data_IF_064083740071
#
_entry.id   IF_064083740071
#
_cell.length_a   1.000
_cell.length_b   1.000
_cell.length_c   1.000
_cell.angle_alpha   90.00
_cell.angle_beta   90.00
_cell.angle_gamma   90.00
#
_symmetry.space_group_name_H-M   'P 1'
#
loop_
_entity.id
_entity.type
_entity.pdbx_description
1 polymer ?
#
# COMPACT_ATOMS: atom_id res chain seq x y z
N UNK A 1 -2.11 55.81 -5.34
CA UNK A 1 -2.62 55.15 -6.12
C UNK A 1 -1.48 53.70 -6.10
N UNK A 2 -1.37 52.57 -5.42
CA UNK A 2 -0.38 51.61 -4.61
C UNK A 2 -0.79 50.54 -6.26
N UNK A 3 0.32 50.45 -7.08
CA UNK A 3 0.40 49.49 -7.67
C UNK A 3 0.66 48.37 -6.96
N UNK A 4 -0.53 47.21 -7.04
CA UNK A 4 -0.13 45.70 -6.62
C UNK A 4 0.80 45.19 -7.83
N UNK A 5 2.49 44.54 -7.12
CA UNK A 5 3.18 44.53 -8.04
C UNK A 5 2.74 42.81 -8.60
N UNK A 6 2.54 42.10 -9.28
CA UNK A 6 2.40 40.67 -9.69
C UNK A 6 2.60 39.94 -9.60
N UNK A 7 2.16 38.97 -7.96
CA UNK A 7 3.24 37.43 -7.63
C UNK A 7 3.92 36.78 -9.02
N UNK A 8 4.78 36.85 -9.01
CA UNK A 8 5.81 35.89 -9.77
C UNK A 8 5.12 34.42 -9.69
N UNK A 9 4.00 33.60 -10.34
CA UNK A 9 4.33 32.90 -10.26
C UNK A 9 5.70 31.49 -10.38
N UNK A 10 5.82 31.48 -9.17
CA UNK A 10 6.91 30.40 -8.80
C UNK A 10 7.06 29.47 -9.99
N UNK A 11 8.02 29.13 -11.34
CA UNK A 11 7.72 27.88 -12.14
C UNK A 11 8.12 26.72 -10.90
N UNK A 12 6.95 26.00 -10.96
CA UNK A 12 7.20 24.63 -10.75
C UNK A 12 8.28 23.87 -11.47
N UNK A 13 9.07 23.24 -10.58
CA UNK A 13 10.39 22.00 -10.98
C UNK A 13 9.58 21.33 -11.93
N UNK A 14 10.65 20.36 -12.61
CA UNK A 14 9.77 19.26 -13.59
C UNK A 14 9.34 18.24 -12.35
N UNK A 15 10.47 18.44 -11.11
CA UNK A 15 9.76 17.25 -10.16
C UNK A 15 8.35 17.26 -9.72
N UNK A 16 8.26 18.55 -9.24
CA UNK A 16 6.94 19.19 -8.93
C UNK A 16 6.03 19.19 -10.01
N UNK A 17 6.05 19.08 -10.94
CA UNK A 17 5.26 18.87 -12.08
C UNK A 17 5.02 17.39 -12.33
N UNK A 18 5.77 16.66 -12.51
CA UNK A 18 5.69 15.05 -12.14
C UNK A 18 4.72 14.64 -10.94
N UNK A 19 4.81 15.23 -10.14
CA UNK A 19 4.10 14.87 -9.33
C UNK A 19 2.26 15.09 -8.83
N UNK A 20 2.36 16.34 -9.48
CA UNK A 20 0.94 17.00 -9.88
C UNK A 20 -0.20 16.24 -11.07
N UNK A 21 1.24 15.30 -11.83
CA UNK A 21 0.44 14.82 -12.86
C UNK A 21 0.35 13.57 -11.61
N UNK A 22 0.92 12.54 -11.04
CA UNK A 22 1.29 11.75 -10.55
C UNK A 22 -0.76 11.67 -9.52
N UNK A 23 -0.64 12.78 -8.82
CA UNK A 23 -1.83 13.36 -8.08
C UNK A 23 -2.95 13.49 -8.67
N UNK A 24 -2.90 13.80 -10.05
CA UNK A 24 -4.51 14.18 -10.85
C UNK A 24 -4.61 12.62 -11.06
N UNK A 25 -3.82 12.21 -11.97
CA UNK A 25 -3.82 10.70 -12.31
C UNK A 25 -4.32 9.61 -11.36
N UNK A 26 -3.73 9.80 -9.93
CA UNK A 26 -4.28 9.21 -9.11
C UNK A 26 -5.71 8.91 -8.61
N UNK A 27 -6.45 10.71 -8.80
CA UNK A 27 -7.80 11.22 -8.36
C UNK A 27 -8.77 10.17 -10.05
N UNK A 28 -8.11 10.08 -10.97
CA UNK A 28 -8.97 10.02 -11.70
C UNK A 28 -8.78 9.03 -12.03
N UNK A 29 -8.09 7.91 -12.09
CA UNK A 29 -7.89 6.16 -11.96
C UNK A 29 -8.19 5.74 -10.96
N UNK A 30 -8.46 6.12 -9.41
CA UNK A 30 -9.26 5.82 -8.52
C UNK A 30 -11.06 6.08 -8.54
N UNK A 31 -11.01 7.25 -9.20
CA UNK A 31 -12.76 7.10 -9.88
C UNK A 31 -13.43 6.69 -10.73
N UNK A 32 -12.46 6.56 -11.71
CA UNK A 32 -13.30 5.58 -13.25
C UNK A 32 -12.61 4.23 -13.52
N UNK A 33 -11.40 3.76 -12.78
CA UNK A 33 -10.57 2.63 -12.95
C UNK A 33 -9.49 3.00 -14.30
N UNK A 34 -8.60 2.33 -14.44
CA UNK A 34 -7.60 2.43 -14.93
C UNK A 34 -8.29 2.05 -17.03
N UNK A 35 -9.09 1.12 -17.39
CA UNK A 35 -9.59 0.95 -18.34
C UNK A 35 -9.85 2.37 -18.79
N UNK A 36 -11.53 3.01 -18.39
CA UNK A 36 -12.17 3.92 -18.77
C UNK A 36 -11.61 5.18 -18.71
N UNK A 37 -10.67 6.02 -17.97
CA UNK A 37 -9.57 6.83 -17.47
C UNK A 37 -8.76 7.36 -19.20
N UNK A 38 -9.07 8.42 -18.97
CA UNK A 38 -8.02 8.93 -20.02
C UNK A 38 -7.36 10.07 -20.07
N UNK A 39 -6.21 10.24 -20.74
CA UNK A 39 -5.17 11.27 -20.85
C UNK A 39 -5.83 12.83 -20.71
N UNK A 40 -7.11 12.89 -20.90
CA UNK A 40 -7.72 14.25 -21.36
C UNK A 40 -8.02 14.49 -19.83
N UNK A 41 -9.25 13.48 -19.34
CA UNK A 41 -9.10 13.25 -18.23
C UNK A 41 -8.44 14.38 -16.74
N UNK A 42 -7.18 13.68 -16.94
CA UNK A 42 -6.09 13.51 -15.65
C UNK A 42 -5.64 14.89 -16.19
N UNK A 43 -5.43 15.27 -17.66
CA UNK A 43 -5.36 16.80 -17.73
C UNK A 43 -6.25 17.58 -17.29
N UNK A 44 -7.62 17.12 -17.40
CA UNK A 44 -8.47 18.39 -16.73
C UNK A 44 -8.57 18.29 -15.44
N UNK A 45 -8.70 17.36 -14.58
CA UNK A 45 -8.51 17.08 -13.49
C UNK A 45 -7.03 17.91 -12.82
N UNK A 46 -6.07 17.91 -12.96
CA UNK A 46 -4.60 18.99 -12.72
C UNK A 46 -4.49 20.38 -13.32
N UNK A 47 -5.57 20.61 -14.38
CA UNK A 47 -5.75 22.13 -14.38
C UNK A 47 -4.53 22.43 -15.71
N UNK A 48 -4.10 21.31 -16.51
CA UNK A 48 -2.82 20.86 -16.85
C UNK A 48 -2.80 20.24 -18.42
N UNK A 49 -2.10 20.78 -19.35
CA UNK A 49 -1.73 20.80 -20.58
C UNK A 49 -1.67 19.04 -20.86
N UNK A 50 -2.53 18.15 -21.87
CA UNK A 50 -1.85 17.03 -22.25
C UNK A 50 -0.33 16.91 -22.74
N UNK A 51 0.03 17.74 -23.10
CA UNK A 51 1.12 17.72 -23.72
C UNK A 51 2.22 18.47 -22.57
N UNK A 52 1.95 18.95 -21.45
CA UNK A 52 2.98 18.56 -20.28
C UNK A 52 2.70 16.88 -19.55
N UNK A 53 1.83 15.95 -19.79
CA UNK A 53 1.57 14.69 -19.32
C UNK A 53 2.97 13.65 -20.54
N UNK A 54 2.21 13.97 -21.77
CA UNK A 54 3.25 13.55 -22.73
C UNK A 54 4.82 13.82 -22.63
N UNK A 55 5.39 15.29 -21.38
CA UNK A 55 6.61 15.31 -21.89
C UNK A 55 7.08 14.90 -20.86
N UNK A 56 6.29 14.49 -20.15
CA UNK A 56 7.20 13.31 -18.13
C UNK A 56 6.61 12.08 -18.68
N UNK A 57 5.75 11.47 -19.28
CA UNK A 57 4.80 9.96 -19.83
C UNK A 57 4.63 9.65 -20.72
N UNK A 58 5.70 8.62 -21.67
CA UNK A 58 4.91 8.87 -22.66
C UNK A 58 3.86 7.83 -23.16
N UNK A 59 2.93 7.29 -22.11
CA UNK A 59 1.67 6.69 -22.64
C UNK A 59 1.26 6.72 -21.71
N UNK A 60 -0.22 6.60 -21.69
CA UNK A 60 -1.27 6.08 -20.12
C UNK A 60 -0.70 5.15 -19.47
N UNK A 61 0.08 3.99 -19.97
CA UNK A 61 0.30 3.07 -19.21
C UNK A 61 1.64 2.86 -18.64
N UNK A 62 2.03 4.01 -19.31
CA UNK A 62 3.33 4.40 -18.40
C UNK A 62 3.42 4.95 -16.76
N UNK A 63 2.21 5.93 -17.18
CA UNK A 63 1.87 6.67 -16.03
C UNK A 63 1.08 5.66 -14.86
N UNK A 64 0.44 4.51 -15.51
CA UNK A 64 -0.25 3.77 -14.56
C UNK A 64 0.82 2.95 -13.48
N UNK A 65 1.69 2.81 -14.56
CA UNK A 65 2.94 1.38 -13.80
C UNK A 65 3.48 2.48 -13.11
N UNK A 66 3.99 3.84 -13.12
CA UNK A 66 5.00 4.64 -12.80
C UNK A 66 4.09 4.89 -11.36
N UNK A 67 2.92 5.59 -11.60
CA UNK A 67 1.89 6.12 -10.23
C UNK A 67 1.59 4.70 -9.24
N UNK A 68 1.50 3.68 -9.72
CA UNK A 68 1.53 2.46 -8.57
C UNK A 68 3.09 1.87 -8.05
N UNK A 69 4.01 2.11 -8.74
CA UNK A 69 5.01 2.11 -8.46
C UNK A 69 5.61 3.01 -7.33
N UNK A 70 5.22 4.49 -7.48
CA UNK A 70 5.49 5.15 -6.73
C UNK A 70 4.61 5.32 -5.37
N UNK A 71 3.43 5.18 -5.42
CA UNK A 71 2.52 5.31 -4.09
C UNK A 71 3.19 3.45 -3.50
N UNK A 72 2.86 2.41 -4.32
CA UNK A 72 2.91 1.38 -3.26
C UNK A 72 4.59 1.29 -2.29
N UNK A 73 5.68 2.14 -3.48
CA UNK A 73 6.74 1.79 -2.47
C UNK A 73 6.93 2.79 -1.50
N UNK A 74 5.95 3.94 -1.48
CA UNK A 74 5.80 5.03 -0.49
C UNK A 74 5.20 4.56 0.51
N UNK A 75 4.09 3.79 0.51
CA UNK A 75 3.39 2.57 1.54
C UNK A 75 4.85 1.31 2.11
N UNK A 76 5.01 0.86 0.58
CA UNK A 76 6.72 -0.19 1.88
C UNK A 76 7.11 0.49 2.69
N UNK A 77 8.01 1.84 1.85
CA UNK A 77 8.92 2.32 2.83
C UNK A 77 8.32 3.27 4.35
N UNK A 78 7.23 3.52 4.80
CA UNK A 78 6.25 4.03 5.51
C UNK A 78 6.45 2.74 6.69
N UNK A 79 5.69 1.72 6.17
CA UNK A 79 5.91 0.26 7.07
C UNK A 79 6.84 -0.46 7.60
N UNK A 80 7.94 -0.02 6.87
CA UNK A 80 9.71 -0.58 7.32
C UNK A 80 10.32 0.39 8.20
N UNK A 81 9.89 1.21 7.58
CA UNK A 81 10.44 2.43 8.25
C UNK A 81 9.87 2.57 10.21
N UNK A 82 8.67 2.38 10.38
CA UNK A 82 7.57 1.72 11.53
C UNK A 82 8.65 1.00 12.06
N UNK A 83 8.52 -0.35 11.16
CA UNK A 83 8.73 -1.43 11.73
C UNK A 83 10.35 -1.62 12.72
N UNK A 84 10.90 -1.03 11.77
CA UNK A 84 12.47 -1.09 11.94
C UNK A 84 12.67 -0.22 13.02
N UNK A 85 11.88 0.94 13.64
CA UNK A 85 12.30 1.90 14.88
C UNK A 85 11.88 1.09 16.43
N UNK A 86 11.29 -0.04 16.15
CA UNK A 86 10.79 -1.21 17.14
C UNK A 86 11.45 -2.22 17.65
N UNK A 87 11.56 -2.43 18.99
CA UNK A 87 12.43 -3.75 18.94
C UNK A 87 12.37 -4.90 20.02
N UNK A 88 10.99 -5.04 19.72
CA UNK A 88 9.81 -6.00 20.19
C UNK A 88 9.36 -6.80 19.17
N UNK A 89 8.96 -7.85 18.64
CA UNK A 89 8.04 -8.59 17.09
C UNK A 89 6.61 -8.09 17.70
N UNK A 90 6.43 -7.87 18.94
CA UNK A 90 4.82 -7.41 19.15
C UNK A 90 4.83 -5.96 18.57
N UNK A 91 5.65 -5.29 19.11
CA UNK A 91 5.75 -3.82 18.80
C UNK A 91 5.97 -3.48 17.14
N UNK A 92 6.99 -4.22 16.92
CA UNK A 92 6.91 -4.48 15.24
C UNK A 92 6.00 -4.64 14.39
N UNK A 93 5.11 -5.21 14.59
CA UNK A 93 3.96 -6.17 14.02
C UNK A 93 2.82 -4.99 14.25
N UNK A 94 2.44 -4.33 15.64
CA UNK A 94 1.57 -3.55 15.49
C UNK A 94 1.79 -1.75 14.91
N UNK A 95 3.39 -1.43 14.98
CA UNK A 95 3.77 -0.44 14.41
C UNK A 95 3.50 -0.55 12.63
N UNK A 96 3.92 -1.93 12.08
CA UNK A 96 3.72 -1.96 10.81
C UNK A 96 2.08 -1.76 10.29
N UNK A 97 1.10 -2.82 10.90
CA UNK A 97 -0.56 -2.18 10.64
C UNK A 97 -1.01 -1.32 11.37
N UNK A 98 -0.51 -0.21 12.50
CA UNK A 98 -0.57 1.13 12.34
C UNK A 98 -0.38 1.76 11.22
N UNK A 99 1.08 2.05 10.38
CA UNK A 99 1.61 2.34 9.95
C UNK A 99 0.90 2.23 8.39
N UNK A 100 0.25 1.20 8.10
CA UNK A 100 -0.47 0.93 6.58
C UNK A 100 -1.41 1.85 6.75
N UNK A 101 -2.47 1.39 8.10
CA UNK A 101 -3.61 2.42 8.13
C UNK A 101 -3.56 3.79 7.97
N UNK A 102 -2.44 4.36 8.78
CA UNK A 102 -2.56 5.41 8.55
C UNK A 102 -2.29 5.65 7.37
N UNK A 103 -1.13 5.60 6.44
CA UNK A 103 -1.34 5.39 5.01
C UNK A 103 -2.65 5.36 3.87
N UNK A 104 -3.68 4.28 4.99
CA UNK A 104 -4.45 3.97 4.18
C UNK A 104 -5.46 5.16 4.04
N UNK A 105 -5.78 6.26 5.18
CA UNK A 105 -6.21 7.11 5.48
C UNK A 105 -6.16 8.27 5.02
N UNK A 106 -4.42 8.50 4.67
CA UNK A 106 -4.04 9.73 4.21
C UNK A 106 -3.86 9.83 2.39
N UNK A 107 -4.35 8.29 1.76
CA UNK A 107 -4.39 8.31 0.57
C UNK A 107 -5.31 7.26 0.05
N UNK A 108 -6.50 7.23 0.49
CA UNK A 108 -7.22 6.21 0.27
C UNK A 108 -8.15 5.84 -1.37
N UNK A 109 -7.45 6.57 -1.92
CA UNK A 109 -7.54 6.78 -3.57
C UNK A 109 -6.43 4.94 -4.27
N UNK A 110 -5.03 5.67 -3.43
CA UNK A 110 -4.30 4.33 -3.48
C UNK A 110 -4.88 2.98 -3.30
N UNK A 111 -6.04 3.11 -1.86
CA UNK A 111 -6.46 1.61 -1.70
C UNK A 111 -7.46 1.13 -2.35
N UNK A 112 -8.25 1.94 -2.58
CA UNK A 112 -9.59 1.74 -3.55
C UNK A 112 -8.64 1.15 -4.86
N UNK A 113 -7.52 1.62 -5.64
CA UNK A 113 -7.07 1.23 -6.61
C UNK A 113 -7.23 -0.55 -6.95
N UNK A 114 -5.64 -0.51 -4.83
CA UNK A 114 -5.45 -1.56 -4.78
C UNK A 114 -6.79 -2.70 -4.67
N UNK A 115 -7.96 -2.66 -3.81
CA UNK A 115 -9.02 -3.24 -3.82
C UNK A 115 -10.08 -3.69 -5.03
N UNK A 116 -9.72 -2.69 -5.94
CA UNK A 116 -10.82 -3.31 -6.73
C UNK A 116 -10.40 -3.98 -7.83
N UNK A 117 -11.57 -4.70 -8.37
CA UNK A 117 -11.26 -6.14 -9.35
C UNK A 117 -10.67 -4.99 -10.44
N UNK A 118 -9.49 -5.28 -10.88
CA UNK A 118 -8.81 -4.21 -11.88
C UNK A 118 -9.16 -5.13 -13.17
N UNK A 119 -9.17 -4.90 -14.17
CA UNK A 119 -10.56 -5.18 -15.46
C UNK A 119 -8.44 -5.04 -16.72
N UNK A 120 -8.01 -4.06 -15.90
CA UNK A 120 -6.87 -3.67 -16.75
C UNK A 120 -5.62 -4.60 -16.49
N UNK A 121 -5.34 -5.47 -17.57
CA UNK A 121 -4.26 -6.87 -17.21
C UNK A 121 -2.60 -5.60 -16.61
N UNK A 122 -2.26 -5.13 -17.07
CA UNK A 122 -1.34 -4.44 -17.13
C UNK A 122 -1.03 -3.63 -15.67
N UNK A 123 -1.92 -2.98 -14.86
CA UNK A 123 -2.29 -2.94 -14.01
C UNK A 123 -2.86 -3.94 -12.59
N UNK A 124 -3.21 -4.95 -13.10
CA UNK A 124 -3.12 -6.23 -12.44
C UNK A 124 -1.90 -6.82 -12.14
N UNK A 125 -1.56 -7.04 -13.45
CA UNK A 125 0.38 -7.40 -13.15
C UNK A 125 1.16 -6.68 -12.34
N UNK A 126 0.98 -5.02 -12.21
CA UNK A 126 1.76 -4.33 -11.26
C UNK A 126 1.33 -4.74 -10.09
N UNK A 127 0.19 -4.72 -9.83
CA UNK A 127 -0.58 -4.70 -8.53
C UNK A 127 -0.01 -6.24 -7.74
N UNK A 128 -0.39 -7.08 -8.88
CA UNK A 128 0.12 -8.46 -8.44
C UNK A 128 2.01 -8.40 -7.96
N UNK A 129 2.56 -8.20 -8.81
CA UNK A 129 4.10 -7.60 -8.57
C UNK A 129 4.62 -7.41 -7.31
N UNK A 130 3.84 -6.41 -6.99
CA UNK A 130 3.68 -4.99 -5.77
C UNK A 130 3.11 -5.86 -4.37
N UNK A 131 2.25 -6.71 -4.57
CA UNK A 131 2.14 -7.59 -3.86
C UNK A 131 2.71 -8.70 -2.89
N UNK A 132 3.46 -8.87 -3.94
CA UNK A 132 4.65 -10.23 -3.89
C UNK A 132 5.41 -9.83 -3.39
N UNK A 133 6.02 -8.68 -3.55
CA UNK A 133 7.30 -7.62 -3.29
C UNK A 133 7.07 -7.14 -1.56
N UNK A 134 5.76 -6.96 -1.36
CA UNK A 134 5.35 -6.25 0.15
C UNK A 134 5.31 -7.78 0.90
N UNK A 135 4.54 -8.74 0.69
CA UNK A 135 5.06 -10.02 1.01
C UNK A 135 6.42 -10.70 1.46
N UNK A 136 7.65 -10.42 0.50
CA UNK A 136 8.52 -11.26 0.52
C UNK A 136 9.18 -10.42 1.56
N UNK A 137 9.18 -9.05 1.32
CA UNK A 137 9.60 -7.91 2.77
C UNK A 137 8.70 -8.23 3.56
N UNK A 138 7.69 -8.75 3.46
CA UNK A 138 7.15 -8.72 5.63
C UNK A 138 7.79 -10.46 6.04
N UNK A 139 7.89 -11.41 4.83
CA UNK A 139 7.83 -12.83 5.03
C UNK A 139 9.90 -12.22 5.58
N UNK A 140 10.60 -11.44 4.81
CA UNK A 140 11.93 -11.37 5.33
C UNK A 140 12.18 -11.08 6.87
N UNK A 141 11.15 -10.22 7.47
CA UNK A 141 11.36 -9.87 8.85
C UNK A 141 10.98 -10.54 9.38
N UNK A 142 10.03 -11.57 9.32
CA UNK A 142 9.20 -12.28 10.44
C UNK A 142 10.57 -13.66 10.58
N UNK A 143 11.12 -13.77 9.63
CA UNK A 143 12.26 -15.08 9.70
C UNK A 143 13.09 -14.39 9.94
N UNK A 144 13.63 -14.24 10.77
CA UNK A 144 14.73 -13.15 11.27
C UNK A 144 14.70 -14.09 12.59
N UNK A 145 13.55 -14.17 13.62
CA UNK A 145 13.52 -14.36 15.09
C UNK A 145 12.56 -15.65 14.64
N UNK A 146 12.42 -16.43 13.79
CA UNK A 146 11.47 -17.43 13.65
C UNK A 146 12.06 -18.66 14.12
N UNK A 147 11.38 -19.64 14.63
CA UNK A 147 12.30 -20.58 15.15
C UNK A 147 12.45 -21.99 14.31
N UNK A 148 13.42 -22.94 14.31
CA UNK A 148 13.86 -23.79 14.04
C UNK A 148 12.28 -24.96 13.18
N UNK A 149 12.18 -25.22 12.34
CA UNK A 149 10.86 -25.72 11.93
C UNK A 149 11.23 -27.53 12.40
N UNK A 150 10.00 -28.06 13.20
CA UNK A 150 9.80 -29.54 13.72
C UNK A 150 9.77 -30.44 12.20
N UNK A 151 10.57 -31.57 12.62
CA UNK A 151 10.05 -32.86 11.59
C UNK A 151 8.94 -32.98 11.54
N UNK A 152 8.37 -33.21 10.24
CA UNK A 152 7.51 -32.87 9.15
C UNK A 152 6.39 -31.47 9.23
N UNK A 153 7.35 -30.56 9.63
CA UNK A 153 6.62 -29.28 9.65
C UNK A 153 7.34 -28.86 8.01
N UNK A 154 6.10 -27.26 7.40
CA UNK A 154 6.83 -26.43 5.96
C UNK A 154 8.73 -26.15 6.54
N UNK A 155 9.16 -26.02 5.65
CA UNK A 155 10.41 -25.55 5.78
C UNK A 155 10.36 -23.79 6.29
N UNK A 156 10.76 -23.22 7.12
CA UNK A 156 10.75 -21.71 7.32
C UNK A 156 10.15 -20.60 6.72
N UNK A 157 11.18 -20.97 4.95
CA UNK A 157 10.83 -19.86 4.04
C UNK A 157 9.15 -19.72 3.55
N UNK A 158 8.90 -21.39 3.60
CA UNK A 158 7.70 -21.68 3.16
C UNK A 158 6.29 -20.58 3.98
N UNK A 159 6.50 -21.12 5.37
CA UNK A 159 5.75 -20.63 6.58
C UNK A 159 5.69 -19.40 7.11
N UNK A 160 7.10 -18.74 6.67
CA UNK A 160 6.43 -17.23 6.75
C UNK A 160 5.92 -16.61 5.63
N UNK A 161 6.12 -17.05 4.49
CA UNK A 161 5.55 -16.40 3.15
C UNK A 161 3.98 -16.80 3.23
N UNK A 162 3.36 -18.07 3.62
CA UNK A 162 2.26 -18.23 3.96
C UNK A 162 1.51 -17.05 5.09
N UNK A 163 1.96 -16.83 5.77
CA UNK A 163 1.87 -16.07 7.20
C UNK A 163 1.99 -14.67 6.65
N UNK A 164 3.02 -14.40 6.11
CA UNK A 164 3.02 -12.72 5.29
C UNK A 164 2.01 -12.54 4.53
N UNK A 165 1.57 -13.67 3.33
CA UNK A 165 0.27 -13.07 2.22
C UNK A 165 -1.25 -13.31 3.29
N UNK A 166 -1.14 -14.24 3.97
CA UNK A 166 -2.22 -14.00 5.37
C UNK A 166 -2.57 -12.67 5.68
N UNK A 167 -1.46 -12.13 6.44
CA UNK A 167 -1.46 -10.98 7.18
C UNK A 167 -1.64 -10.01 6.06
N UNK A 168 -0.71 -9.57 5.18
CA UNK A 168 -0.35 -8.22 4.50
C UNK A 168 -2.63 -8.33 3.59
N UNK A 169 -2.55 -9.66 2.78
CA UNK A 169 -4.23 -9.47 2.37
C UNK A 169 -5.11 -9.47 3.34
N UNK A 170 -5.15 -9.99 4.46
CA UNK A 170 -6.02 -9.62 5.65
C UNK A 170 -6.25 -7.91 6.31
N UNK A 171 -5.55 -7.57 6.21
CA UNK A 171 -4.92 -5.93 6.68
C UNK A 171 -5.06 -5.08 5.78
N UNK A 172 -4.59 -5.62 4.43
CA UNK A 172 -5.66 -4.28 3.34
C UNK A 172 -6.77 -4.76 3.08
N UNK A 173 -7.61 -5.86 3.58
CA UNK A 173 -9.31 -5.95 3.21
C UNK A 173 -9.75 -4.95 4.40
N UNK A 174 -9.19 -5.37 5.32
CA UNK A 174 -9.14 -4.48 7.20
C UNK A 174 -9.83 -2.97 6.73
N UNK A 175 -8.70 -2.56 5.71
CA UNK A 175 -8.50 -0.81 5.69
C UNK A 175 -9.27 -0.84 5.03
N UNK A 176 -9.67 -1.12 3.64
CA UNK A 176 -10.84 -1.01 2.83
C UNK A 176 -12.06 -1.14 3.35
N UNK A 177 -12.42 -1.98 4.30
CA UNK A 177 -13.69 -1.84 5.33
C UNK A 177 -13.29 -0.78 5.91
N UNK A 178 -12.12 -0.58 6.94
CA UNK A 178 -12.20 0.77 8.07
C UNK A 178 -12.09 2.30 7.43
N UNK A 179 -11.80 2.31 6.28
CA UNK A 179 -12.29 3.75 5.01
C UNK A 179 -13.57 3.77 4.65
N UNK A 180 -14.29 3.05 5.10
CA UNK A 180 -15.91 3.29 4.94
C UNK A 180 -16.85 3.82 5.78
N UNK A 181 -15.28 3.17 7.11
CA UNK A 181 -16.19 3.12 8.62
C UNK A 181 -15.96 4.27 9.31
N UNK A 182 -15.23 5.63 9.02
CA UNK A 182 -14.35 6.49 9.73
C UNK A 182 -15.14 6.93 11.24
N UNK A 183 -15.94 6.30 11.48
CA UNK A 183 -16.39 6.45 12.73
C UNK A 183 -15.58 5.29 13.96
N UNK A 184 -15.22 4.20 13.42
CA UNK A 184 -14.28 3.21 13.85
C UNK A 184 -12.91 4.36 14.26
N UNK A 185 -12.31 4.23 15.80
CA UNK A 185 -11.10 4.82 16.00
C UNK A 185 -10.24 3.57 15.74
N UNK A 186 -9.20 4.65 14.42
CA UNK A 186 -7.92 2.95 14.00
C UNK A 186 -7.35 2.63 15.06
N UNK A 187 -7.28 3.48 16.12
CA UNK A 187 -6.64 2.35 17.24
C UNK A 187 -7.80 1.05 17.88
N UNK A 188 -8.58 1.21 17.67
CA UNK A 188 -9.72 -0.05 17.56
C UNK A 188 -9.12 -0.93 16.62
N UNK A 189 -9.03 -0.73 15.50
CA UNK A 189 -9.16 -1.39 14.61
C UNK A 189 -7.40 -1.81 14.75
N UNK A 190 -6.50 -1.22 14.99
CA UNK A 190 -5.02 -1.80 15.69
C UNK A 190 -5.55 -3.16 16.65
N UNK A 191 -5.85 -2.59 17.69
CA UNK A 191 -6.16 -3.33 18.76
C UNK A 191 -6.69 -4.94 18.35
N UNK A 192 -7.80 -4.77 17.59
CA UNK A 192 -8.67 -6.30 16.97
C UNK A 192 -7.53 -6.92 16.15
N UNK A 193 -7.09 -6.27 15.05
CA UNK A 193 -5.82 -6.95 14.12
C UNK A 193 -5.03 -7.41 15.27
N UNK A 194 -4.23 -7.12 16.00
CA UNK A 194 -3.21 -7.39 16.74
C UNK A 194 -3.58 -8.78 17.71
N UNK A 195 -5.09 -8.60 18.29
CA UNK A 195 -5.61 -9.67 18.80
C UNK A 195 -6.03 -10.67 18.04
N UNK A 196 -6.12 -10.85 16.82
CA UNK A 196 -5.97 -12.32 15.56
C UNK A 196 -4.82 -12.50 15.38
N UNK A 197 -3.71 -11.65 15.56
CA UNK A 197 -2.47 -12.01 14.13
C UNK A 197 -1.61 -12.41 15.75
N UNK A 198 -1.10 -11.46 16.27
CA UNK A 198 -0.05 -11.48 17.65
C UNK A 198 -0.39 -12.69 18.28
N UNK A 199 -1.40 -12.97 18.81
CA UNK A 199 -1.93 -14.43 19.64
C UNK A 199 -2.03 -15.72 18.36
N UNK A 200 -2.41 -15.46 17.40
CA UNK A 200 -1.83 -16.07 16.52
C UNK A 200 -0.35 -16.80 16.63
N UNK A 201 0.48 -15.62 16.19
CA UNK A 201 1.78 -16.09 15.52
C UNK A 201 2.41 -16.42 17.15
N UNK A 202 2.29 -16.21 18.29
CA UNK A 202 2.96 -15.89 19.51
C UNK A 202 2.30 -17.51 19.75
N UNK A 203 1.40 -18.01 19.97
CA UNK A 203 1.01 -19.75 19.77
C UNK A 203 1.71 -20.37 18.94
N UNK A 204 1.64 -19.99 16.93
CA UNK A 204 2.47 -20.48 16.70
C UNK A 204 3.85 -20.99 16.93
N UNK A 205 4.31 -20.11 17.59
CA UNK A 205 6.06 -19.68 18.08
C UNK A 205 6.07 -20.70 19.44
N UNK A 206 5.09 -20.86 19.77
CA UNK A 206 5.01 -21.88 21.17
C UNK A 206 4.51 -23.42 20.78
N UNK A 207 5.13 -23.71 19.72
CA UNK A 207 4.28 -24.82 19.01
C UNK A 207 2.72 -25.32 18.58
N UNK A 208 1.99 -24.59 19.03
CA UNK A 208 0.70 -24.72 18.81
C UNK A 208 0.18 -25.15 17.34
N UNK A 209 -0.68 -26.55 16.95
CA UNK A 209 -1.26 -25.91 15.50
C UNK A 209 -2.51 -26.54 15.46
N UNK A 210 -3.06 -26.00 14.75
CA UNK A 210 -4.42 -26.72 14.62
C UNK A 210 -4.18 -27.96 13.81
N UNK A 211 -5.20 -28.99 14.79
CA UNK A 211 -4.95 -30.25 13.76
C UNK A 211 -6.88 -30.47 13.50
N UNK A 212 -6.85 -31.06 12.43
CA UNK A 212 -8.52 -30.92 12.19
C UNK A 212 -9.36 -32.17 13.48
N UNK A 213 -10.23 -32.12 14.01
CA UNK A 213 -10.78 -33.16 14.73
C UNK A 213 -11.06 -34.68 14.25
N UNK A 214 -10.63 -35.49 14.32
CA UNK A 214 -11.61 -37.11 13.91
C UNK A 214 -12.38 -36.92 13.52
#
# INVERSE_FOLDING_TARGET
MVEGSPATRRRLSAADRRAAILEAALDVFSERGFTEASLDDVATRGGISKALIYEHFSSKRELQVVLLDTYLHELIEAVVSAVGAETTDEDRLRAGIDAFLVFASERPAILRLLTRNVSDPVAGETIDRLREEAATTIASIMAQDAPEPEPGDLDIETTVAILAHLMAGGIQFLAGWWIEHPEVPRERVVEVAMGVNWIGLERLGEGVRWLPRP
#
